data_IF_848556836622
#
_entry.id   IF_848556836622
#
_cell.length_a   1.000
_cell.length_b   1.000
_cell.length_c   1.000
_cell.angle_alpha   90.00
_cell.angle_beta   90.00
_cell.angle_gamma   90.00
#
_symmetry.space_group_name_H-M   'P 1'
#
loop_
_entity.id
_entity.type
_entity.pdbx_description
1 polymer ?
#
# COMPACT_ATOMS: atom_id res chain seq x y z
N UNK A 1 -3.51 -24.77 -0.01
CA UNK A 1 -3.58 -23.89 -1.24
C UNK A 1 -2.67 -22.97 -1.17
N UNK A 2 -1.77 -22.60 -2.20
CA UNK A 2 -0.72 -21.72 -2.63
C UNK A 2 -0.90 -20.44 -2.90
N UNK A 3 -0.28 -19.27 -2.70
CA UNK A 3 -0.83 -17.93 -3.27
C UNK A 3 0.01 -17.16 -3.68
N UNK A 4 0.31 -16.22 -5.01
CA UNK A 4 1.00 -15.77 -4.94
C UNK A 4 0.55 -14.00 -4.41
N UNK A 5 0.83 -13.40 -3.31
CA UNK A 5 0.57 -12.35 -2.83
C UNK A 5 1.61 -10.95 -3.62
N UNK A 6 1.08 -10.18 -4.17
CA UNK A 6 1.78 -9.39 -5.32
C UNK A 6 1.94 -7.95 -4.70
N UNK A 7 2.84 -7.08 -3.99
CA UNK A 7 2.91 -5.98 -3.51
C UNK A 7 4.30 -5.08 -4.23
N UNK A 8 4.22 -3.52 -3.95
CA UNK A 8 5.44 -2.98 -4.22
C UNK A 8 6.33 -2.77 -3.41
N UNK A 9 5.95 -3.01 -1.99
CA UNK A 9 6.74 -2.46 -0.86
C UNK A 9 6.68 -4.13 0.23
N UNK A 10 7.94 -4.21 0.50
CA UNK A 10 8.48 -5.25 1.18
C UNK A 10 9.52 -4.80 1.88
N UNK A 11 9.53 -5.51 3.49
CA UNK A 11 10.38 -5.00 4.24
C UNK A 11 11.98 -5.45 3.61
N UNK A 12 12.98 -4.59 3.80
CA UNK A 12 12.89 -3.23 4.94
C UNK A 12 12.00 -2.10 3.80
N UNK A 13 12.29 -2.18 2.78
CA UNK A 13 12.01 -0.95 2.19
C UNK A 13 10.28 -0.75 2.13
N UNK A 14 9.77 -0.67 3.29
CA UNK A 14 8.38 0.01 3.41
C UNK A 14 8.50 1.43 3.68
N UNK A 15 6.97 1.91 2.32
CA UNK A 15 7.13 3.73 2.31
C UNK A 15 5.42 3.88 2.99
N UNK A 16 4.36 2.89 2.44
CA UNK A 16 3.26 3.54 3.01
C UNK A 16 2.70 2.31 3.64
N UNK A 17 1.46 2.72 3.83
CA UNK A 17 0.39 1.09 5.15
C UNK A 17 -0.01 0.18 4.06
N UNK A 18 0.52 0.34 2.70
CA UNK A 18 -0.14 -0.95 1.81
C UNK A 18 0.73 -1.50 2.07
N UNK A 19 2.19 -1.33 2.33
CA UNK A 19 2.80 -2.26 2.30
C UNK A 19 3.18 -2.34 4.08
N UNK A 20 3.34 -1.71 4.87
CA UNK A 20 2.73 -1.95 6.36
C UNK A 20 1.75 -3.14 6.37
N UNK A 21 0.25 -3.10 5.54
CA UNK A 21 -0.32 -3.91 5.70
C UNK A 21 -0.23 -5.20 5.36
N UNK A 22 0.47 -5.65 4.11
CA UNK A 22 1.28 -6.81 3.65
C UNK A 22 2.37 -7.12 4.52
N UNK A 23 3.08 -6.65 5.69
CA UNK A 23 3.81 -7.03 5.92
C UNK A 23 3.19 -7.57 7.35
N UNK A 24 2.32 -7.30 7.92
CA UNK A 24 1.65 -8.10 8.78
C UNK A 24 0.41 -9.17 8.12
N UNK A 25 0.12 -9.01 6.94
CA UNK A 25 -0.99 -9.79 6.59
C UNK A 25 -0.02 -11.47 6.10
N UNK A 26 0.85 -10.89 5.62
CA UNK A 26 1.98 -12.45 4.93
C UNK A 26 1.90 -13.28 6.41
N UNK A 27 2.37 -13.25 7.19
CA UNK A 27 2.89 -13.56 8.26
C UNK A 27 1.36 -14.83 8.92
N UNK A 28 0.34 -13.89 9.02
CA UNK A 28 -1.21 -14.20 9.24
C UNK A 28 -1.30 -15.37 8.58
N UNK A 29 -1.30 -15.44 7.16
CA UNK A 29 -1.88 -16.05 6.24
C UNK A 29 -0.78 -16.98 6.00
N UNK A 30 0.38 -16.97 6.07
CA UNK A 30 1.00 -18.53 5.96
C UNK A 30 1.15 -18.92 7.41
N UNK A 31 0.21 -18.98 8.41
CA UNK A 31 -0.03 -19.73 9.73
C UNK A 31 -1.03 -20.52 9.04
N UNK A 32 -1.63 -20.47 7.57
CA UNK A 32 -2.69 -21.40 7.21
C UNK A 32 -2.44 -22.08 5.67
N UNK A 33 -1.79 -20.90 5.15
CA UNK A 33 -1.87 -21.58 3.71
C UNK A 33 -0.15 -21.07 3.27
N UNK A 34 0.51 -21.77 1.84
CA UNK A 34 1.22 -21.34 1.54
C UNK A 34 1.44 -19.90 0.80
N UNK A 35 2.30 -19.05 0.88
CA UNK A 35 2.17 -17.56 0.61
C UNK A 35 3.49 -17.46 -0.18
N UNK A 36 3.72 -17.29 -1.59
CA UNK A 36 5.13 -16.52 -2.24
C UNK A 36 4.63 -14.77 -2.53
N UNK A 37 5.43 -14.62 -1.91
CA UNK A 37 5.75 -12.92 -1.76
C UNK A 37 6.39 -12.69 -2.86
N UNK A 38 5.96 -11.68 -4.06
CA UNK A 38 6.52 -10.96 -5.37
C UNK A 38 6.78 -9.40 -4.66
N UNK A 39 7.52 -8.54 -4.81
CA UNK A 39 7.53 -7.52 -4.34
C UNK A 39 8.91 -6.64 -5.44
N UNK A 40 8.81 -5.28 -5.72
CA UNK A 40 9.56 -4.59 -5.96
C UNK A 40 10.46 -4.48 -5.39
N UNK A 41 12.11 -4.67 -6.37
CA UNK A 41 13.46 -4.29 -5.66
C UNK A 41 14.51 -5.13 -5.95
N UNK A 42 15.69 -4.88 -5.34
CA UNK A 42 17.07 -5.85 -5.70
C UNK A 42 17.39 -7.44 -5.30
N UNK A 43 16.85 -7.12 -4.27
CA UNK A 43 17.11 -8.38 -3.17
C UNK A 43 16.12 -8.81 -1.85
N UNK A 44 15.42 -9.56 -1.48
CA UNK A 44 14.77 -10.14 -0.20
C UNK A 44 15.59 -11.86 0.17
N UNK A 45 15.30 -11.85 1.10
CA UNK A 45 15.71 -13.20 1.74
C UNK A 45 14.31 -14.12 1.65
N UNK A 46 13.17 -13.46 1.78
CA UNK A 46 12.07 -13.80 2.09
C UNK A 46 10.68 -13.93 0.94
N UNK A 47 11.26 -13.03 0.15
CA UNK A 47 10.29 -12.77 -1.27
C UNK A 47 11.32 -12.55 -2.20
N UNK A 48 10.45 -12.84 -3.24
CA UNK A 48 10.98 -12.50 -4.42
C UNK A 48 10.98 -10.85 -5.43
N UNK A 49 12.11 -10.73 -5.34
CA UNK A 49 12.48 -9.43 -6.10
C UNK A 49 12.15 -9.73 -7.21
N UNK A 50 11.47 -8.49 -7.65
CA UNK A 50 11.63 -7.97 -9.13
C UNK A 50 12.29 -6.49 -9.13
N UNK A 51 13.24 -6.44 -10.37
CA UNK A 51 13.78 -4.91 -10.56
C UNK A 51 13.35 -4.24 -11.88
N UNK A 52 13.02 -2.74 -11.69
CA UNK A 52 12.98 -2.10 -13.10
C UNK A 52 14.43 -2.90 -14.03
N UNK A 53 13.80 -3.15 -15.32
CA UNK A 53 14.52 -3.91 -16.11
C UNK A 53 15.63 -2.18 -16.45
N UNK A 54 16.79 -2.94 -16.85
CA UNK A 54 17.88 -1.66 -17.41
C UNK A 54 17.53 -0.63 -18.33
N UNK A 55 16.96 -1.42 -19.52
CA UNK A 55 16.41 -1.17 -20.35
C UNK A 55 14.90 0.31 -20.23
N UNK A 56 14.87 0.31 -19.21
CA UNK A 56 13.59 0.98 -18.78
C UNK A 56 14.00 2.41 -17.52
N UNK A 57 15.20 1.77 -16.79
CA UNK A 57 15.79 3.02 -16.24
C UNK A 57 15.48 4.51 -17.00
N UNK A 58 14.87 5.38 -16.07
CA UNK A 58 14.68 6.38 -16.62
C UNK A 58 13.67 6.80 -17.46
N UNK A 59 13.23 5.83 -17.59
CA UNK A 59 11.45 5.51 -18.39
C UNK A 59 10.36 6.89 -17.55
N UNK A 60 9.51 6.80 -18.22
CA UNK A 60 8.02 7.07 -17.24
C UNK A 60 7.98 6.44 -15.90
N UNK A 61 7.98 6.49 -14.89
CA UNK A 61 7.52 5.82 -13.70
C UNK A 61 6.27 4.49 -13.57
N UNK A 62 5.35 4.57 -14.32
CA UNK A 62 4.42 3.91 -15.47
C UNK A 62 4.96 2.92 -16.30
N UNK A 63 5.81 3.05 -17.25
CA UNK A 63 6.51 2.40 -18.27
C UNK A 63 7.41 1.26 -16.81
N UNK A 64 8.29 1.89 -16.05
CA UNK A 64 9.32 0.61 -15.07
C UNK A 64 8.31 0.19 -14.25
N UNK A 65 7.15 0.40 -13.57
CA UNK A 65 6.33 -0.43 -12.85
C UNK A 65 5.65 -1.74 -13.87
N UNK A 66 5.05 -1.22 -15.28
CA UNK A 66 4.67 -2.57 -15.96
C UNK A 66 6.01 -3.02 -16.65
N UNK A 67 7.34 -2.80 -16.72
CA UNK A 67 8.29 -3.64 -16.79
C UNK A 67 8.34 -5.29 -15.50
N UNK A 68 8.98 -3.81 -14.20
CA UNK A 68 8.71 -4.99 -13.26
C UNK A 68 7.72 -6.18 -13.31
N UNK A 69 6.76 -5.58 -13.28
CA UNK A 69 5.14 -6.24 -13.87
C UNK A 69 5.15 -7.64 -14.75
N UNK A 70 6.30 -7.34 -16.30
CA UNK A 70 6.06 -8.78 -16.82
C UNK A 70 7.00 -9.50 -16.04
N UNK A 71 8.27 -8.89 -15.14
CA UNK A 71 9.01 -9.75 -14.44
C UNK A 71 8.53 -10.84 -13.40
N UNK A 72 7.32 -9.99 -12.81
CA UNK A 72 6.63 -11.02 -11.91
C UNK A 72 5.52 -11.91 -12.50
N UNK A 73 4.99 -11.47 -13.80
CA UNK A 73 4.18 -12.69 -14.53
C UNK A 73 5.35 -13.38 -14.79
N UNK A 74 5.84 -13.38 -16.00
CA UNK A 74 7.28 -14.29 -16.05
C UNK A 74 7.54 -15.62 -14.93
N UNK A 75 7.77 -15.26 -13.81
CA UNK A 75 8.26 -15.39 -12.33
C UNK A 75 7.27 -16.49 -12.09
N UNK A 76 5.58 -15.91 -11.61
CA UNK A 76 4.33 -16.39 -11.20
C UNK A 76 3.98 -17.90 -11.86
N UNK A 77 4.30 -17.98 -13.34
CA UNK A 77 4.21 -18.90 -14.52
C UNK A 77 5.35 -19.78 -14.27
N UNK A 78 6.07 -19.83 -13.35
CA UNK A 78 7.21 -21.01 -13.14
C UNK A 78 6.64 -22.20 -12.27
N UNK A 79 5.39 -21.55 -11.12
CA UNK A 79 5.22 -22.14 -10.19
C UNK A 79 3.68 -22.46 -10.51
N UNK A 80 3.15 -23.69 -9.53
CA UNK A 80 2.18 -23.67 -9.56
C UNK A 80 1.29 -22.64 -8.60
N UNK A 81 0.76 -22.09 -8.92
CA UNK A 81 -0.65 -21.13 -7.72
C UNK A 81 -1.61 -21.49 -8.07
N UNK A 82 -2.45 -21.24 -6.74
CA UNK A 82 -4.12 -21.87 -6.90
C UNK A 82 -4.81 -20.21 -6.93
N UNK A 83 -4.20 -19.11 -6.63
CA UNK A 83 -4.63 -17.64 -6.43
C UNK A 83 -3.71 -16.42 -6.68
N UNK A 84 -4.25 -15.34 -6.94
CA UNK A 84 -3.32 -14.40 -6.91
C UNK A 84 -4.23 -13.59 -6.19
N UNK A 85 -2.94 -12.33 -5.08
CA UNK A 85 -3.61 -11.48 -4.24
C UNK A 85 -2.56 -10.03 -4.42
N UNK A 86 -3.28 -9.07 -5.17
CA UNK A 86 -2.27 -7.81 -5.45
C UNK A 86 -3.06 -6.74 -5.20
N UNK A 87 -1.94 -6.25 -4.58
CA UNK A 87 -2.52 -4.74 -3.79
C UNK A 87 -1.54 -3.54 -4.74
N UNK A 88 -2.73 -2.74 -4.59
CA UNK A 88 -2.35 -1.68 -5.38
C UNK A 88 -2.02 -1.96 -7.08
N UNK A 89 -2.28 -0.51 -7.79
CA UNK A 89 -2.31 -0.30 -9.11
C UNK A 89 -0.72 -1.02 -9.42
N UNK A 90 -0.06 -0.70 -9.19
CA UNK A 90 1.52 -1.46 -8.96
C UNK A 90 1.84 -2.38 -9.02
N UNK A 91 1.17 -3.12 -8.59
CA UNK A 91 1.25 -4.77 -8.57
C UNK A 91 -0.41 -5.64 -9.72
N UNK A 92 -1.38 -5.13 -9.88
CA UNK A 92 -2.20 -5.05 -10.27
C UNK A 92 -2.43 -5.46 -11.76
N UNK A 93 -1.74 -5.08 -12.75
CA UNK A 93 -1.24 -5.68 -13.81
C UNK A 93 -0.73 -6.89 -14.26
N UNK A 94 0.63 -7.11 -13.50
CA UNK A 94 1.09 -8.34 -13.01
C UNK A 94 -0.07 -9.64 -12.24
N UNK A 95 -0.78 -9.47 -11.49
CA UNK A 95 -1.63 -10.27 -10.91
C UNK A 95 -2.66 -10.49 -12.06
N UNK A 96 -3.52 -9.57 -12.77
CA UNK A 96 -4.47 -9.77 -13.78
C UNK A 96 -3.48 -10.99 -15.35
N UNK A 97 -2.55 -10.24 -15.54
CA UNK A 97 -2.50 -10.67 -16.84
C UNK A 97 -1.69 -12.50 -16.29
N UNK A 98 -1.14 -12.81 -14.99
CA UNK A 98 -0.86 -13.81 -14.64
C UNK A 98 -2.31 -14.95 -14.10
N UNK A 99 -2.92 -14.20 -13.55
CA UNK A 99 -4.58 -14.78 -13.34
C UNK A 99 -4.99 -15.42 -14.56
N UNK A 100 -5.00 -14.55 -15.77
CA UNK A 100 -5.45 -14.66 -16.88
C UNK A 100 -4.73 -16.29 -17.97
N UNK A 101 -3.15 -15.75 -17.75
CA UNK A 101 -2.15 -17.15 -18.53
C UNK A 101 -3.00 -18.11 -17.83
N UNK A 102 -3.04 -18.39 -16.61
CA UNK A 102 -3.31 -19.59 -15.89
C UNK A 102 -4.37 -19.91 -15.67
N UNK A 103 -5.36 -19.54 -16.12
CA UNK A 103 -6.98 -19.31 -15.43
C UNK A 103 -7.39 -19.51 -13.99
N UNK A 104 -6.15 -18.90 -13.35
CA UNK A 104 -7.10 -18.89 -11.92
C UNK A 104 -7.27 -17.19 -11.08
N UNK A 105 -7.86 -17.67 -9.90
CA UNK A 105 -8.37 -16.49 -10.07
C UNK A 105 -7.36 -14.91 -9.32
N UNK A 106 -7.86 -14.42 -9.71
CA UNK A 106 -7.63 -12.94 -8.77
C UNK A 106 -8.04 -12.14 -7.89
N UNK A 107 -7.61 -12.05 -6.58
CA UNK A 107 -8.08 -10.82 -5.64
C UNK A 107 -7.47 -9.98 -5.46
N UNK A 108 -7.75 -8.55 -5.14
CA UNK A 108 -6.89 -7.50 -5.08
C UNK A 108 -7.47 -6.00 -4.14
N UNK A 109 -6.69 -6.06 -3.50
CA UNK A 109 -7.14 -5.86 -2.32
C UNK A 109 -6.79 -3.92 -2.25
N UNK A 110 -8.46 -3.09 -2.18
CA UNK A 110 -8.59 -1.80 -2.40
C UNK A 110 -7.77 -0.67 -0.82
N UNK A 111 -6.80 -0.34 -1.31
CA UNK A 111 -5.97 0.90 -0.35
C UNK A 111 -6.29 2.05 -0.59
N UNK A 112 -6.45 2.17 -1.95
CA UNK A 112 -7.24 3.57 -2.25
C UNK A 112 -7.36 3.59 -3.98
N UNK A 113 -7.77 4.05 -4.48
CA UNK A 113 -8.33 4.08 -5.90
C UNK A 113 -7.50 5.22 -6.76
N UNK A 114 -6.94 5.12 -8.03
CA UNK A 114 -6.81 6.56 -8.88
C UNK A 114 -7.77 7.06 -9.23
N UNK A 115 -9.14 6.80 -9.12
CA UNK A 115 -9.90 8.41 -9.71
C UNK A 115 -10.07 9.21 -8.79
N UNK A 116 -9.69 8.21 -7.04
CA UNK A 116 -9.82 9.27 -6.14
C UNK A 116 -8.50 10.32 -5.67
N UNK A 117 -7.90 9.71 -6.15
CA UNK A 117 -6.39 10.49 -6.40
C UNK A 117 -5.76 11.56 -7.90
N UNK A 118 -6.60 12.45 -8.07
CA UNK A 118 -6.38 13.30 -9.50
C UNK A 118 -5.05 13.86 -9.12
N UNK A 119 -4.39 14.11 -8.31
CA UNK A 119 -3.08 15.34 -7.94
C UNK A 119 -1.93 14.34 -8.25
N UNK A 120 -2.19 13.02 -8.61
CA UNK A 120 -1.36 12.08 -9.24
C UNK A 120 -0.81 12.29 -10.48
N UNK A 121 -2.05 12.99 -11.25
CA UNK A 121 -0.89 13.32 -12.68
C UNK A 121 -0.08 14.60 -12.58
N UNK A 122 -0.14 15.11 -11.75
CA UNK A 122 1.51 16.17 -11.56
C UNK A 122 2.50 14.83 -11.23
N UNK A 123 2.55 13.73 -10.38
CA UNK A 123 3.76 13.47 -10.32
C UNK A 123 4.20 12.51 -11.28
N UNK A 124 2.63 11.69 -11.86
CA UNK A 124 3.24 10.50 -12.76
C UNK A 124 2.85 11.12 -14.52
N UNK A 125 2.82 12.26 -14.93
CA UNK A 125 2.20 12.99 -15.81
C UNK A 125 1.32 11.67 -16.30
N UNK A 126 1.74 11.86 -18.02
CA UNK A 126 0.95 10.51 -18.71
C UNK A 126 0.94 8.98 -18.47
N UNK A 127 1.62 8.72 -17.34
CA UNK A 127 1.43 7.56 -16.91
C UNK A 127 0.30 7.48 -15.76
N UNK A 128 -0.32 8.74 -15.00
CA UNK A 128 -1.76 8.23 -14.56
C UNK A 128 -2.62 8.25 -15.15
N UNK A 129 -2.58 8.12 -16.46
CA UNK A 129 -3.73 6.96 -17.42
C UNK A 129 -3.06 5.67 -17.58
N UNK A 130 -2.21 5.33 -17.31
CA UNK A 130 -1.97 4.01 -17.49
C UNK A 130 -1.99 3.75 -16.17
N UNK A 131 -1.40 4.14 -15.31
CA UNK A 131 -2.03 3.35 -14.07
C UNK A 131 -3.57 3.27 -13.63
N UNK A 132 -4.15 4.48 -13.90
CA UNK A 132 -5.71 4.33 -13.78
C UNK A 132 -6.70 3.27 -15.39
N UNK A 133 -5.84 2.83 -15.84
CA UNK A 133 -6.15 1.83 -16.72
C UNK A 133 -5.91 0.13 -16.13
N UNK A 134 -4.63 0.51 -15.63
CA UNK A 134 -4.49 -1.07 -14.52
C UNK A 134 -5.15 -1.43 -13.70
N UNK A 135 -5.37 -0.26 -13.08
CA UNK A 135 -6.15 -0.38 -11.90
C UNK A 135 -7.52 -1.00 -11.98
N UNK A 136 -8.13 -0.11 -12.92
CA UNK A 136 -9.90 -0.20 -13.86
C UNK A 136 -9.94 -1.86 -14.33
N UNK A 137 -8.51 -1.90 -14.67
CA UNK A 137 -8.60 -3.51 -15.46
C UNK A 137 -8.77 -4.58 -14.55
N UNK A 138 -8.08 -4.09 -13.75
CA UNK A 138 -7.69 -5.45 -12.29
C UNK A 138 -8.91 -5.65 -11.66
N UNK A 139 -9.94 -4.62 -11.53
CA UNK A 139 -10.74 -4.81 -10.50
C UNK A 139 -11.75 -5.17 -10.91
N UNK A 140 -12.37 -4.68 -12.53
CA UNK A 140 -13.10 -5.25 -13.25
C UNK A 140 -12.65 -6.75 -13.43
N UNK A 141 -11.80 -6.91 -13.65
CA UNK A 141 -11.89 -8.41 -13.89
C UNK A 141 -11.11 -9.61 -12.87
N UNK A 142 -11.39 -9.42 -11.13
CA UNK A 142 -11.00 -9.83 -10.36
C UNK A 142 -11.94 -10.37 -9.92
N UNK A 143 -11.76 -11.74 -9.49
CA UNK A 143 -12.76 -12.66 -8.54
C UNK A 143 -13.35 -12.59 -7.48
N UNK A 144 -12.49 -11.38 -6.68
CA UNK A 144 -12.88 -10.89 -5.55
C UNK A 144 -12.51 -9.72 -5.13
N UNK A 145 -12.85 -8.54 -4.52
CA UNK A 145 -11.97 -7.47 -4.41
C UNK A 145 -12.23 -7.27 -2.66
N UNK A 146 -10.86 -6.87 -2.21
CA UNK A 146 -11.21 -6.63 -0.86
C UNK A 146 -10.97 -5.21 -0.05
N UNK A 147 -12.40 -4.77 -0.19
CA UNK A 147 -12.09 -2.91 0.54
C UNK A 147 -12.22 -2.93 1.57
N UNK A 148 -11.08 -1.86 2.37
CA UNK A 148 -10.78 -2.14 3.87
C UNK A 148 -11.71 -1.28 4.60
N UNK A 149 -12.32 -0.63 4.63
CA UNK A 149 -13.95 -0.49 4.95
C UNK A 149 -14.91 -0.26 3.97
N UNK A 150 -15.97 0.32 4.65
CA UNK A 150 -17.29 0.03 3.92
C UNK A 150 -16.96 1.43 3.17
N UNK A 151 -16.43 2.87 3.01
CA UNK A 151 -16.14 3.91 2.47
C UNK A 151 -15.72 3.24 1.25
N UNK A 152 -14.64 2.40 1.42
CA UNK A 152 -13.60 2.18 0.22
C UNK A 152 -14.63 1.18 -0.87
N UNK A 153 -15.85 0.70 -0.01
CA UNK A 153 -16.45 -0.52 -1.06
C UNK A 153 -17.71 0.61 -1.85
N UNK A 154 -18.12 1.53 -0.93
CA UNK A 154 -18.88 2.65 -2.05
C UNK A 154 -17.82 3.29 -3.24
N UNK A 155 -16.75 3.84 -2.56
CA UNK A 155 -15.75 4.29 -3.83
C UNK A 155 -15.48 3.03 -5.21
N UNK A 156 -15.39 1.84 -4.42
CA UNK A 156 -15.30 1.61 -5.75
C UNK A 156 -16.27 0.83 -6.48
N UNK A 157 -17.35 0.71 -5.92
CA UNK A 157 -18.35 0.48 -6.80
C UNK A 157 -19.20 1.57 -7.75
N UNK A 158 -18.53 3.01 -6.88
CA UNK A 158 -18.79 4.56 -7.48
C UNK A 158 -17.44 4.69 -8.84
N UNK A 159 -16.44 4.31 -8.71
CA UNK A 159 -15.43 4.29 -9.55
C UNK A 159 -15.39 3.62 -10.62
N UNK A 160 -15.84 2.46 -10.33
CA UNK A 160 -15.83 0.81 -11.46
C UNK A 160 -17.21 0.06 -11.47
N UNK A 161 -18.16 0.95 -12.19
CA UNK A 161 -19.54 0.50 -12.19
C UNK A 161 -19.73 -0.68 -13.05
N UNK A 162 -18.97 -1.55 -13.50
CA UNK A 162 -18.50 -2.67 -13.87
C UNK A 162 -18.33 -3.88 -12.98
N UNK A 163 -18.25 -3.63 -11.79
CA UNK A 163 -17.65 -4.43 -10.44
C UNK A 163 -19.02 -4.67 -9.95
N UNK A 164 -19.24 -5.96 -9.46
CA UNK A 164 -20.28 -6.53 -8.95
C UNK A 164 -20.53 -6.31 -7.79
N UNK A 165 -21.42 -6.01 -6.72
CA UNK A 165 -21.13 -5.64 -5.54
C UNK A 165 -21.12 -6.60 -4.50
N UNK A 166 -21.81 -7.75 -4.99
CA UNK A 166 -21.68 -9.56 -4.37
C UNK A 166 -19.64 -9.58 -4.78
N UNK A 167 -19.20 -9.09 -5.26
CA UNK A 167 -17.47 -9.60 -5.80
C UNK A 167 -16.78 -8.46 -4.70
N UNK A 168 -17.19 -7.57 -4.12
CA UNK A 168 -16.98 -6.60 -3.12
C UNK A 168 -17.02 -6.89 -1.85
N UNK A 169 -15.89 -7.58 -0.91
CA UNK A 169 -15.95 -7.85 0.20
C UNK A 169 -15.59 -6.94 1.42
N UNK A 170 -15.95 -6.45 2.43
CA UNK A 170 -15.32 -5.78 3.21
C UNK A 170 -14.66 -6.17 4.42
N UNK A 171 -12.92 -6.12 4.72
CA UNK A 171 -11.95 -6.55 5.32
C UNK A 171 -11.11 -5.70 5.99
N UNK A 172 -11.56 -4.76 6.84
CA UNK A 172 -10.49 -4.10 7.50
C UNK A 172 -9.27 -4.68 7.64
N UNK A 173 -8.42 -3.69 7.63
CA UNK A 173 -6.91 -3.56 8.11
C UNK A 173 -6.92 -4.40 9.86
N UNK A 174 -6.31 -5.41 10.18
CA UNK A 174 -5.62 -5.84 11.51
C UNK A 174 -4.63 -5.06 11.49
N UNK A 175 -4.52 -5.21 13.07
CA UNK A 175 -2.98 -5.39 13.86
C UNK A 175 -2.59 -5.65 15.19
N UNK A 176 -1.43 -6.43 15.09
CA UNK A 176 -0.91 -7.39 15.66
C UNK A 176 -1.11 -6.20 17.32
N UNK A 177 -1.94 -7.07 18.44
CA UNK A 177 -2.55 -6.39 19.74
C UNK A 177 -1.68 -6.96 20.88
N UNK A 178 -0.57 -7.32 20.49
CA UNK A 178 0.84 -7.81 21.45
C UNK A 178 1.68 -6.93 21.22
N UNK A 179 1.74 -6.65 19.99
CA UNK A 179 3.10 -5.13 19.71
C UNK A 179 2.54 -3.98 19.94
N UNK A 180 0.68 -3.56 19.39
CA UNK A 180 0.20 -2.60 19.60
C UNK A 180 -0.82 -2.50 20.39
N UNK A 181 -0.44 -2.29 22.13
CA UNK A 181 -0.87 -2.58 23.12
C UNK A 181 -0.22 -1.27 24.24
N UNK A 182 -1.31 -0.23 25.35
CA UNK A 182 -1.03 0.59 25.74
C UNK A 182 0.38 -0.12 26.21
N UNK A 183 1.33 0.80 26.72
CA UNK A 183 2.73 0.35 27.72
C UNK A 183 3.10 1.65 28.49
N UNK A 184 3.05 1.02 30.17
CA UNK A 184 3.28 2.21 31.00
C UNK A 184 4.51 2.50 30.92
N UNK A 185 5.58 2.02 29.86
CA UNK A 185 6.83 2.69 29.81
C UNK A 185 6.77 3.93 29.34
N UNK A 186 7.72 4.64 29.81
CA UNK A 186 7.83 6.12 29.38
C UNK A 186 9.18 6.39 28.91
N UNK A 187 10.22 5.57 28.84
CA UNK A 187 11.27 5.57 27.84
C UNK A 187 11.66 6.36 26.84
N UNK A 188 10.88 5.77 25.97
CA UNK A 188 10.46 6.39 24.61
C UNK A 188 10.10 7.98 24.97
N UNK A 189 9.63 8.47 25.36
CA UNK A 189 9.07 9.82 25.90
C UNK A 189 10.15 10.60 26.43
N UNK A 190 10.63 9.94 27.72
CA UNK A 190 12.14 10.73 28.05
C UNK A 190 12.95 10.58 27.09
N UNK A 191 13.78 9.70 26.37
CA UNK A 191 14.57 10.22 25.17
C UNK A 191 14.36 10.66 24.09
N UNK A 192 12.77 11.58 23.96
CA UNK A 192 12.80 12.57 22.99
C UNK A 192 12.06 14.22 23.80
N UNK A 193 12.44 14.06 25.08
CA UNK A 193 12.31 15.11 25.80
C UNK A 193 10.96 15.33 25.67
N UNK A 194 10.00 14.73 26.12
CA UNK A 194 8.43 14.94 26.13
C UNK A 194 8.45 15.35 27.49
N UNK A 195 7.83 16.38 27.99
CA UNK A 195 7.46 16.52 29.44
C UNK A 195 6.13 15.86 29.37
N UNK A 196 6.22 15.05 30.65
CA UNK A 196 5.33 14.43 30.96
C UNK A 196 3.82 15.01 32.15
N UNK A 197 4.50 16.12 32.11
CA UNK A 197 3.73 17.00 33.29
C UNK A 197 2.91 17.93 32.31
N UNK A 198 2.73 17.77 30.93
CA UNK A 198 2.20 18.80 29.98
C UNK A 198 1.47 17.69 29.26
N UNK A 199 0.69 18.22 29.02
CA UNK A 199 -0.25 17.54 27.63
C UNK A 199 0.05 17.96 26.51
N UNK A 200 0.28 17.07 25.98
CA UNK A 200 0.53 16.64 23.97
C UNK A 200 -0.56 16.47 23.09
N UNK A 201 -0.40 16.83 22.21
CA UNK A 201 -1.14 16.71 20.77
C UNK A 201 0.31 15.57 19.93
N UNK A 202 -0.08 14.68 19.42
CA UNK A 202 1.00 13.53 18.56
C UNK A 202 0.24 13.79 17.46
N UNK A 203 0.88 13.84 16.45
CA UNK A 203 1.16 13.80 15.07
C UNK A 203 1.92 12.36 14.80
N UNK A 204 1.36 11.35 14.08
CA UNK A 204 1.83 10.32 13.53
C UNK A 204 2.02 10.12 11.95
N UNK A 205 3.04 9.94 11.34
CA UNK A 205 2.19 9.63 9.73
C UNK A 205 3.71 10.43 8.96
N UNK A 206 3.80 10.32 7.70
CA UNK A 206 4.43 10.58 6.54
C UNK A 206 4.38 12.41 6.70
N UNK A 207 5.47 12.98 6.54
CA UNK A 207 5.47 14.31 5.98
C UNK A 207 4.82 14.54 4.51
N UNK A 208 3.53 14.40 4.32
CA UNK A 208 2.93 14.94 2.99
C UNK A 208 2.04 15.60 2.66
N UNK A 209 1.55 16.32 1.87
CA UNK A 209 0.61 17.74 1.27
C UNK A 209 -0.81 16.57 2.57
N UNK A 210 -1.21 15.49 1.69
CA UNK A 210 -1.90 14.69 1.98
C UNK A 210 -2.53 14.42 3.87
N UNK A 211 -1.25 14.59 4.20
CA UNK A 211 -1.26 14.35 5.61
C UNK A 211 -1.90 15.40 6.47
N UNK A 212 -1.56 16.62 5.72
CA UNK A 212 -1.96 18.07 6.76
C UNK A 212 -1.23 18.75 7.41
N UNK A 213 0.32 18.07 8.13
CA UNK A 213 0.97 18.70 8.98
C UNK A 213 0.82 19.99 8.90
N UNK A 214 0.94 20.78 7.68
CA UNK A 214 0.63 22.45 7.47
C UNK A 214 -0.10 22.85 8.18
N UNK A 215 -1.25 22.14 8.53
CA UNK A 215 -2.82 22.81 8.71
C UNK A 215 -2.48 22.56 10.33
N UNK A 216 -2.14 21.70 10.54
CA UNK A 216 -1.37 21.13 12.23
C UNK A 216 -0.75 22.41 12.74
N UNK A 217 0.31 22.69 11.85
CA UNK A 217 1.19 23.56 12.37
C UNK A 217 0.90 24.77 12.20
N UNK A 218 -0.11 25.43 11.63
CA UNK A 218 -1.04 26.77 11.28
C UNK A 218 -1.83 26.43 12.91
N UNK A 219 -2.88 25.54 12.95
CA UNK A 219 -3.43 25.55 14.24
C UNK A 219 -2.59 25.83 15.90
N UNK A 220 -1.86 24.99 15.56
CA UNK A 220 -0.91 24.86 17.19
C UNK A 220 -0.10 26.49 16.84
N UNK A 221 -0.15 27.26 16.22
CA UNK A 221 -0.22 28.47 16.96
C UNK A 221 -1.22 28.93 17.69
N UNK A 222 -2.22 28.54 17.79
CA UNK A 222 -3.65 28.78 18.73
C UNK A 222 -3.84 28.03 19.99
N UNK A 223 -2.78 26.73 19.83
CA UNK A 223 -2.98 26.34 20.86
C UNK A 223 -2.30 26.96 22.40
N UNK A 224 -2.93 26.69 23.50
CA UNK A 224 -2.56 26.53 24.37
C UNK A 224 -0.87 26.50 25.45
N UNK A 225 -0.14 27.29 25.29
CA UNK A 225 1.49 27.49 25.29
C UNK A 225 1.99 26.29 26.15
N UNK A 226 0.60 25.72 26.83
CA UNK A 226 0.67 24.27 28.20
C UNK A 226 0.94 22.90 27.40
N UNK A 227 0.45 23.01 26.31
CA UNK A 227 0.43 22.51 25.18
C UNK A 227 1.56 21.76 24.08
N UNK A 228 2.15 20.60 24.33
CA UNK A 228 3.45 20.12 23.66
C UNK A 228 2.71 19.65 22.18
N UNK A 229 3.39 19.84 20.80
CA UNK A 229 3.38 19.72 19.98
C UNK A 229 4.54 18.15 19.11
N UNK A 230 3.75 17.29 19.37
CA UNK A 230 5.25 16.09 19.29
C UNK A 230 5.02 15.44 17.68
N UNK A 231 6.04 15.00 16.59
CA UNK A 231 5.67 14.98 15.35
C UNK A 231 6.57 13.71 15.57
N UNK A 232 5.77 12.54 15.23
CA UNK A 232 5.91 11.12 14.94
C UNK A 232 6.31 11.01 13.63
N UNK A 233 7.28 10.99 12.53
CA UNK A 233 7.14 10.84 11.18
C UNK A 233 8.89 11.18 11.16
N UNK A 234 8.68 10.94 9.36
CA UNK A 234 9.64 10.33 8.73
C UNK A 234 9.91 11.89 8.10
N UNK A 235 11.27 12.30 7.33
CA UNK A 235 11.31 13.39 6.41
C UNK A 235 10.65 13.91 5.35
N UNK A 236 10.48 15.02 5.10
CA UNK A 236 9.39 15.32 4.24
C UNK A 236 9.47 14.58 2.84
N UNK A 237 8.70 14.55 2.00
CA UNK A 237 8.09 13.33 0.79
C UNK A 237 8.66 14.73 -0.52
N UNK A 238 8.66 15.50 -0.45
CA UNK A 238 9.34 16.76 -0.93
C UNK A 238 10.03 18.04 -0.48
N UNK A 239 10.97 18.80 -1.08
CA UNK A 239 11.69 19.87 -0.33
C UNK A 239 10.53 21.09 -0.38
N UNK A 240 9.64 21.13 -0.61
CA UNK A 240 8.60 22.20 -0.60
C UNK A 240 7.74 22.32 0.53
N UNK A 241 7.90 21.00 1.39
CA UNK A 241 7.28 20.68 2.41
C UNK A 241 8.05 20.71 3.67
#
# INVERSE_FOLDING_TARGET
MRIALLTKEWLPQIYGGAGVHVQYLVPALSAQITVDVHAFGTSYTDARAHATPQFLEGANPALETLGVNLDMVRSISQSKIDLIHSHTWYSNFAGQSAALLQGIPLVVTAHSLEPMRPWKEEQLGGGYRVSSWIEKSAYEGAAAIIAVSQGMKADVLTCYPNVLPENVHVIHNGIDTDIYRPDPLIDALEKYSIDLQRPYSLFVGRITRQKGLTHLLKAAKNFDPHIQVVLCASAPDTPEI
#
